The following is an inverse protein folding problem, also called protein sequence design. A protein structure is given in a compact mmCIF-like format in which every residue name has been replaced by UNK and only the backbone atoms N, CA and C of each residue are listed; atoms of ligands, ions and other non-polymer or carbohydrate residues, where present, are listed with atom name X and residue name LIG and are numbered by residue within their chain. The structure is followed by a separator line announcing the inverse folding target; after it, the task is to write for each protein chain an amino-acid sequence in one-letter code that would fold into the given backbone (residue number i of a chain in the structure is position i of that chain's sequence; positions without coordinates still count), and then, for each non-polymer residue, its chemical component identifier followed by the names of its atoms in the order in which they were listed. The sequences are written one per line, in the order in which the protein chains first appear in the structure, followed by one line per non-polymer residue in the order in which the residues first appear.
data_IF_888411968081
#
_entry.id   IF_888411968081
#
_cell.length_a   1.000
_cell.length_b   1.000
_cell.length_c   1.000
_cell.angle_alpha   90.00
_cell.angle_beta   90.00
_cell.angle_gamma   90.00
#
_symmetry.space_group_name_H-M   'P 1'
#
loop_
_entity.id
_entity.type
_entity.pdbx_description
1 polymer ?
#
# COMPACT_ATOMS: atom_id res chain seq x y z
N UNK A 1 -31.92 22.10 -27.84
CA UNK A 1 -30.57 22.41 -27.57
C UNK A 1 -30.23 22.84 -26.10
N UNK A 2 -29.38 21.61 -25.74
CA UNK A 2 -29.04 21.05 -24.66
C UNK A 2 -27.33 22.79 -24.39
N UNK A 3 -28.14 23.41 -23.45
CA UNK A 3 -26.92 24.44 -22.97
C UNK A 3 -25.93 23.93 -22.74
N UNK A 4 -24.92 24.27 -23.41
CA UNK A 4 -23.09 24.02 -22.86
C UNK A 4 -23.03 24.12 -21.40
N UNK A 5 -23.01 22.81 -20.20
CA UNK A 5 -22.75 22.90 -19.20
C UNK A 5 -21.16 23.71 -18.69
N UNK A 6 -21.00 24.73 -17.76
CA UNK A 6 -20.02 25.57 -17.84
C UNK A 6 -18.70 24.41 -17.23
N UNK A 7 -17.42 25.01 -17.30
CA UNK A 7 -16.43 23.96 -16.73
C UNK A 7 -16.51 23.69 -15.56
N UNK A 8 -17.01 24.84 -14.50
CA UNK A 8 -17.42 24.06 -13.18
C UNK A 8 -18.11 23.51 -12.90
N UNK A 9 -19.17 23.37 -13.80
CA UNK A 9 -20.27 21.88 -13.76
C UNK A 9 -19.27 20.37 -13.78
N UNK A 10 -18.41 20.39 -14.58
CA UNK A 10 -18.07 19.52 -14.84
C UNK A 10 -16.72 18.77 -13.86
N UNK A 11 -16.26 20.27 -13.73
CA UNK A 11 -15.20 20.17 -12.55
C UNK A 11 -15.47 19.43 -11.08
N UNK A 12 -17.19 20.06 -11.37
CA UNK A 12 -17.67 19.36 -9.56
C UNK A 12 -18.37 17.64 -10.18
N UNK A 13 -18.60 17.75 -11.23
CA UNK A 13 -19.24 16.29 -11.20
C UNK A 13 -18.42 15.26 -11.94
N UNK A 14 -17.15 15.62 -12.09
CA UNK A 14 -16.24 14.57 -11.94
C UNK A 14 -15.77 14.35 -10.42
N UNK A 15 -15.52 15.21 -9.72
CA UNK A 15 -15.30 15.16 -8.05
C UNK A 15 -15.93 14.45 -7.24
N UNK A 16 -17.80 14.69 -7.34
CA UNK A 16 -18.58 13.93 -6.59
C UNK A 16 -18.71 12.83 -7.40
N UNK A 17 -18.12 12.32 -8.50
CA UNK A 17 -18.25 11.24 -9.15
C UNK A 17 -17.02 10.28 -8.50
N UNK A 18 -15.94 10.63 -7.81
CA UNK A 18 -14.85 9.66 -7.68
C UNK A 18 -14.38 10.12 -6.01
N UNK A 19 -15.49 10.97 -5.83
CA UNK A 19 -15.47 11.36 -3.96
C UNK A 19 -15.38 10.20 -3.12
N UNK A 20 -16.64 9.25 -3.58
CA UNK A 20 -16.85 8.30 -2.51
C UNK A 20 -16.34 7.29 -3.45
N UNK A 21 -15.48 6.68 -4.16
CA UNK A 21 -14.97 5.84 -4.68
C UNK A 21 -13.27 5.76 -4.48
N UNK A 22 -12.89 6.96 -4.30
CA UNK A 22 -11.51 6.96 -4.33
C UNK A 22 -10.98 7.93 -3.32
N UNK A 23 -11.54 9.14 -3.17
CA UNK A 23 -10.91 10.23 -1.93
C UNK A 23 -11.25 9.55 -0.70
N UNK A 24 -12.95 9.08 -0.43
CA UNK A 24 -13.48 8.31 1.15
C UNK A 24 -12.10 6.94 1.12
N UNK A 25 -12.01 6.38 0.10
CA UNK A 25 -11.28 5.02 0.75
C UNK A 25 -9.46 5.43 0.81
N UNK A 26 -9.29 6.61 0.06
CA UNK A 26 -8.15 7.20 0.52
C UNK A 26 -7.49 7.64 1.88
N UNK A 27 -8.63 8.12 2.70
CA UNK A 27 -9.01 8.78 4.06
C UNK A 27 -9.09 7.88 5.00
N UNK A 28 -9.48 6.37 4.54
CA UNK A 28 -9.67 5.27 5.33
C UNK A 28 -8.71 4.81 5.72
N UNK A 29 -7.51 4.71 4.62
CA UNK A 29 -6.32 3.71 4.57
C UNK A 29 -5.53 4.79 5.78
N UNK A 30 -5.81 6.53 5.32
CA UNK A 30 -5.05 7.50 6.15
C UNK A 30 -5.28 7.19 7.37
N UNK A 31 -6.32 7.07 8.06
CA UNK A 31 -6.92 7.50 9.00
C UNK A 31 -6.37 5.97 9.91
N UNK A 32 -6.64 4.81 9.17
CA UNK A 32 -6.53 3.64 9.96
C UNK A 32 -4.53 3.65 10.15
N UNK A 33 -3.75 4.43 9.02
CA UNK A 33 -2.91 4.34 9.35
C UNK A 33 -2.40 5.44 10.70
N UNK A 34 -3.08 6.29 10.79
CA UNK A 34 -3.06 6.93 12.12
C UNK A 34 -3.38 6.50 13.26
N UNK A 35 -4.40 5.21 13.36
CA UNK A 35 -4.55 4.42 14.76
C UNK A 35 -3.13 3.64 15.07
N UNK A 36 -2.67 2.93 13.55
CA UNK A 36 -0.97 2.53 13.98
C UNK A 36 -0.34 3.33 14.72
N UNK A 37 -0.35 4.79 14.08
CA UNK A 37 0.70 5.63 14.32
C UNK A 37 0.68 5.72 15.97
N UNK A 38 0.30 5.76 16.46
CA UNK A 38 -0.35 5.71 18.16
C UNK A 38 0.79 4.52 18.85
N UNK A 39 1.31 4.20 18.52
CA UNK A 39 2.35 3.11 18.85
C UNK A 39 3.91 4.32 19.22
N UNK A 40 3.63 5.28 17.79
CA UNK A 40 4.59 6.86 18.14
C UNK A 40 4.94 7.42 19.19
N UNK A 41 3.33 7.65 19.65
CA UNK A 41 3.54 7.77 21.49
C UNK A 41 4.67 7.35 22.12
N UNK A 42 4.22 6.00 22.07
CA UNK A 42 5.21 4.99 23.43
C UNK A 42 6.42 4.77 23.01
N UNK A 43 6.70 4.88 21.94
CA UNK A 43 7.86 5.15 21.78
C UNK A 43 8.92 6.38 22.37
N UNK A 44 8.04 7.60 22.49
CA UNK A 44 8.55 8.21 22.69
C UNK A 44 8.17 9.05 24.19
N UNK A 45 6.98 8.04 24.86
CA UNK A 45 7.34 7.89 26.27
C UNK A 45 8.66 7.63 26.88
N UNK A 46 8.48 5.86 26.62
CA UNK A 46 9.56 5.13 26.69
C UNK A 46 10.59 6.03 26.83
N UNK A 47 11.30 6.35 25.14
CA UNK A 47 12.65 7.31 25.04
C UNK A 47 12.04 8.21 26.45
N UNK A 48 11.36 9.08 26.52
CA UNK A 48 11.45 9.90 27.98
C UNK A 48 11.80 9.32 28.87
N UNK A 49 11.48 8.47 29.51
CA UNK A 49 11.51 7.72 31.00
C UNK A 49 13.16 7.49 30.97
N UNK A 50 13.35 6.83 30.18
CA UNK A 50 14.81 6.65 29.44
C UNK A 50 15.66 7.43 29.81
N UNK A 51 15.53 8.42 28.98
CA UNK A 51 16.16 10.17 29.47
C UNK A 51 16.29 10.42 30.96
N UNK A 52 14.83 9.83 31.56
CA UNK A 52 14.70 10.59 33.14
C UNK A 52 15.58 9.83 34.14
N UNK A 53 15.59 8.69 33.63
CA UNK A 53 16.06 7.13 34.27
C UNK A 53 17.63 7.52 34.72
N UNK A 54 18.37 7.85 33.59
CA UNK A 54 19.82 8.03 32.95
C UNK A 54 20.26 9.21 34.07
N UNK A 55 18.93 10.32 34.17
CA UNK A 55 19.29 11.84 34.63
C UNK A 55 19.43 11.36 36.15
N UNK A 56 18.64 10.88 36.61
CA UNK A 56 18.18 10.45 38.23
C UNK A 56 19.62 9.52 38.95
N UNK A 57 19.73 8.35 37.84
CA UNK A 57 20.90 7.40 38.17
C UNK A 57 22.21 7.86 38.33
N UNK A 58 22.69 9.16 37.51
CA UNK A 58 23.88 9.99 37.80
C UNK A 58 23.35 11.16 39.51
N UNK A 59 22.38 11.28 39.15
CA UNK A 59 22.20 12.19 40.56
C UNK A 59 22.21 11.44 41.68
N UNK A 60 21.67 10.48 41.55
CA UNK A 60 21.84 9.22 42.86
C UNK A 60 23.45 9.49 43.29
N UNK A 61 24.31 9.25 42.10
CA UNK A 61 25.81 9.18 42.88
C UNK A 61 26.49 10.54 43.04
N UNK A 62 25.75 11.44 42.55
CA UNK A 62 26.82 12.84 42.85
C UNK A 62 25.72 14.25 42.98
N UNK A 63 24.12 14.08 43.24
CA UNK A 63 23.21 15.09 43.83
C UNK A 63 24.25 15.84 45.08
N UNK A 64 23.61 16.80 45.86
CA UNK A 64 23.76 17.38 46.51
C UNK A 64 22.46 18.51 46.57
N UNK A 65 21.87 17.84 47.58
CA UNK A 65 20.65 18.84 48.35
C UNK A 65 19.38 19.21 47.14
N UNK A 66 19.29 17.58 46.21
CA UNK A 66 19.02 17.69 45.38
C UNK A 66 19.30 18.75 43.92
N UNK A 67 20.10 19.09 43.85
CA UNK A 67 21.08 19.75 42.73
C UNK A 67 22.43 19.27 42.06
N UNK A 68 22.59 18.98 40.87
CA UNK A 68 24.11 18.70 40.34
C UNK A 68 24.33 19.90 40.25
N UNK A 69 25.80 19.43 40.28
CA UNK A 69 27.18 20.58 40.36
C UNK A 69 27.69 20.48 39.14
N UNK A 70 27.96 21.50 38.24
CA UNK A 70 28.39 21.72 36.83
C UNK A 70 29.88 21.07 37.13
N UNK A 71 30.74 20.92 38.26
CA UNK A 71 32.27 20.86 38.51
C UNK A 71 31.96 19.00 39.21
N UNK A 72 30.89 18.57 39.51
CA UNK A 72 30.91 17.03 40.21
C UNK A 72 30.55 16.66 38.70
N UNK A 73 29.93 17.55 38.07
CA UNK A 73 29.32 16.51 36.09
C UNK A 73 30.49 16.39 35.63
N UNK A 74 31.58 17.33 35.29
CA UNK A 74 32.75 17.56 34.61
C UNK A 74 34.14 16.50 35.62
N UNK A 75 33.94 16.56 36.78
CA UNK A 75 34.75 14.89 37.05
C UNK A 75 34.28 13.94 36.87
N UNK A 76 35.12 13.43 35.99
CA UNK A 76 34.96 11.75 35.37
C UNK A 76 34.23 11.29 34.91
N UNK A 77 34.01 12.61 33.40
CA UNK A 77 33.31 12.61 32.51
C UNK A 77 31.79 12.57 32.23
N UNK A 78 31.44 12.47 33.66
CA UNK A 78 30.10 11.95 33.65
C UNK A 78 28.97 12.86 32.97
N UNK A 79 29.01 14.04 32.22
CA UNK A 79 28.45 14.88 31.78
C UNK A 79 28.04 14.43 30.53
N UNK A 80 30.01 14.23 29.85
CA UNK A 80 30.12 13.42 28.27
C UNK A 80 29.40 11.88 28.10
N UNK A 81 29.43 11.05 29.32
CA UNK A 81 28.91 10.09 29.81
C UNK A 81 27.18 9.89 28.96
N UNK A 82 26.69 11.13 30.45
CA UNK A 82 25.04 11.59 30.05
C UNK A 82 24.65 11.63 28.86
N UNK A 83 25.51 12.57 28.18
CA UNK A 83 25.00 13.39 26.43
C UNK A 83 24.89 12.36 26.15
N UNK A 84 26.31 11.56 25.83
CA UNK A 84 26.66 9.63 25.17
C UNK A 84 24.73 8.90 25.23
N UNK A 85 24.47 8.67 26.51
CA UNK A 85 23.00 8.02 26.78
C UNK A 85 22.37 8.58 26.13
N UNK A 86 22.04 10.01 25.99
CA UNK A 86 20.54 10.77 25.58
C UNK A 86 20.81 10.41 23.63
N UNK A 87 22.17 10.69 23.60
CA UNK A 87 22.10 10.77 22.02
C UNK A 87 22.09 9.14 21.59
N UNK A 88 21.91 8.06 22.13
CA UNK A 88 22.03 6.71 22.26
C UNK A 88 20.43 6.34 22.21
N UNK A 89 19.75 6.64 22.93
CA UNK A 89 17.96 6.25 23.37
C UNK A 89 17.23 7.37 22.09
N UNK A 90 17.88 8.35 21.56
CA UNK A 90 17.35 9.03 20.25
C UNK A 90 17.55 8.79 19.44
N UNK A 91 18.83 7.93 19.21
CA UNK A 91 19.02 7.11 17.97
C UNK A 91 18.49 5.73 17.60
N UNK A 92 18.36 5.12 18.66
CA UNK A 92 17.06 3.99 19.33
C UNK A 92 15.77 4.36 18.62
N UNK A 93 15.63 5.44 19.24
CA UNK A 93 13.84 5.86 19.05
C UNK A 93 13.46 6.66 17.27
N UNK A 94 14.54 7.01 16.66
CA UNK A 94 15.01 7.32 15.20
C UNK A 94 14.61 5.84 14.91
N UNK A 95 15.11 5.11 14.71
CA UNK A 95 15.25 3.84 14.33
C UNK A 95 14.19 2.84 14.56
N UNK A 96 13.74 2.88 15.64
CA UNK A 96 11.85 2.54 15.77
C UNK A 96 10.86 3.05 15.13
N UNK A 97 11.06 4.44 14.86
CA UNK A 97 10.13 5.33 14.17
C UNK A 97 10.18 5.15 12.97
N UNK A 98 11.51 5.65 11.99
CA UNK A 98 11.51 4.58 10.88
C UNK A 98 11.51 3.95 10.50
N UNK A 99 11.60 2.76 10.93
CA UNK A 99 10.57 1.22 10.82
C UNK A 99 9.62 1.14 10.72
N UNK A 100 8.56 1.53 11.69
CA UNK A 100 7.32 1.65 11.83
C UNK A 100 6.68 2.55 10.72
N UNK A 101 7.14 3.46 10.64
CA UNK A 101 6.86 4.57 9.83
C UNK A 101 6.76 4.15 8.36
N UNK A 102 7.71 3.39 7.78
CA UNK A 102 8.04 3.48 6.37
C UNK A 102 7.45 1.68 6.48
N UNK A 103 7.30 0.40 7.16
CA UNK A 103 6.24 -0.40 6.90
C UNK A 103 4.58 -0.04 6.85
N UNK A 104 4.21 1.42 7.71
CA UNK A 104 3.28 1.43 7.49
C UNK A 104 2.63 2.38 5.86
N UNK A 105 3.41 3.41 5.72
CA UNK A 105 3.59 3.70 4.48
C UNK A 105 3.20 3.11 3.05
N UNK A 106 4.42 1.83 3.42
CA UNK A 106 4.36 0.36 2.50
C UNK A 106 3.17 0.01 2.49
N UNK A 107 2.61 -0.29 3.00
CA UNK A 107 1.07 -0.77 2.97
C UNK A 107 0.24 0.11 3.06
N UNK A 108 0.51 0.84 3.57
CA UNK A 108 -0.96 1.93 2.99
C UNK A 108 -0.54 2.38 1.40
N UNK A 109 0.23 2.52 0.79
CA UNK A 109 0.59 2.34 -0.71
C UNK A 109 0.36 1.34 -1.67
N UNK A 110 0.60 0.37 -1.22
CA UNK A 110 -0.06 -0.96 -1.66
C UNK A 110 -2.04 -1.24 -1.97
N UNK A 111 -2.35 -0.72 -0.65
CA UNK A 111 -3.63 -0.58 -0.26
C UNK A 111 -4.40 0.43 -1.42
N UNK A 112 -3.70 1.63 -1.44
CA UNK A 112 -4.49 2.50 -2.25
C UNK A 112 -4.05 2.54 -3.93
N UNK A 113 -3.39 2.06 -4.19
CA UNK A 113 -2.96 1.61 -5.28
C UNK A 113 -3.67 0.67 -5.94
N UNK A 114 -4.12 -0.29 -5.35
CA UNK A 114 -5.12 -1.17 -5.02
C UNK A 114 -6.70 -1.28 -5.39
N UNK A 115 -6.88 -0.17 -4.01
CA UNK A 115 -8.20 0.39 -4.22
C UNK A 115 -8.59 1.01 -5.41
N UNK A 116 -7.80 2.20 -6.18
CA UNK A 116 -7.92 3.20 -7.36
C UNK A 116 -7.94 2.11 -8.29
N UNK A 117 -7.13 0.95 -8.00
CA UNK A 117 -7.40 0.40 -9.49
C UNK A 117 -8.84 -0.66 -9.85
N UNK A 118 -8.92 -0.92 -8.52
CA UNK A 118 -10.82 -1.80 -8.61
C UNK A 118 -11.46 -0.42 -9.30
N UNK A 119 -11.76 0.23 -8.11
CA UNK A 119 -12.41 1.33 -8.77
C UNK A 119 -12.54 2.28 -9.77
N UNK A 120 -11.18 1.82 -10.60
CA UNK A 120 -11.27 2.74 -11.99
C UNK A 120 -11.87 1.34 -12.98
N UNK A 121 -12.05 0.22 -12.51
CA UNK A 121 -12.97 -0.75 -13.42
C UNK A 121 -11.20 -2.03 -13.92
N UNK A 122 -10.12 -1.39 -13.49
CA UNK A 122 -8.86 -2.21 -13.96
C UNK A 122 -8.95 -3.46 -12.79
N UNK A 123 -9.49 -5.41 -13.14
CA UNK A 123 -9.22 -5.91 -12.75
C UNK A 123 -7.96 -6.90 -12.77
N UNK A 124 -7.16 -6.37 -13.56
CA UNK A 124 -5.97 -7.15 -14.23
C UNK A 124 -4.98 -6.65 -14.11
N UNK A 125 -4.73 -5.26 -13.33
CA UNK A 125 -3.62 -4.91 -12.69
C UNK A 125 -2.26 -5.30 -12.24
N UNK A 126 -1.01 -5.02 -12.51
CA UNK A 126 0.13 -5.80 -11.48
C UNK A 126 0.32 -4.74 -10.38
N UNK A 127 0.36 -5.22 -9.65
CA UNK A 127 1.16 -4.48 -7.99
C UNK A 127 2.13 -3.91 -8.22
N UNK A 128 2.73 -2.38 -8.27
CA UNK A 128 4.21 -2.52 -8.53
C UNK A 128 5.54 -3.50 -7.45
N UNK A 129 6.90 -3.20 -8.71
CA UNK A 129 7.16 -3.99 -8.00
C UNK A 129 7.57 -3.40 -6.21
N UNK A 130 8.24 -4.09 -5.95
CA UNK A 130 9.20 -3.96 -4.43
C UNK A 130 9.74 -2.60 -4.61
N UNK A 131 10.86 -2.80 -5.55
CA UNK A 131 11.79 -1.60 -5.95
C UNK A 131 11.42 -0.31 -6.50
N UNK A 132 10.08 -0.47 -6.89
CA UNK A 132 9.62 0.62 -7.46
C UNK A 132 8.64 1.32 -6.43
N UNK A 133 8.15 0.82 -5.65
CA UNK A 133 7.64 1.60 -4.24
C UNK A 133 8.86 1.78 -3.38
N UNK A 134 9.90 0.94 -2.98
CA UNK A 134 11.20 1.54 -1.72
C UNK A 134 11.61 3.12 -2.51
N UNK A 135 12.18 3.03 -4.18
CA UNK A 135 12.38 4.58 -5.26
C UNK A 135 11.91 5.68 -4.47
N UNK A 136 10.02 5.41 -4.69
CA UNK A 136 9.24 6.24 -4.48
C UNK A 136 9.17 6.71 -3.14
N UNK A 137 9.77 5.71 -2.04
CA UNK A 137 9.88 5.92 -0.38
C UNK A 137 10.67 6.99 -0.52
N UNK A 138 11.93 6.49 -0.66
CA UNK A 138 13.20 7.30 -0.55
C UNK A 138 13.52 8.63 -1.33
N UNK A 139 12.56 9.03 -2.50
CA UNK A 139 12.61 10.18 -3.70
C UNK A 139 12.59 11.31 -2.50
N UNK A 140 13.00 12.27 -2.95
CA UNK A 140 13.12 13.54 -2.09
C UNK A 140 12.13 14.30 -2.51
N UNK A 141 11.36 15.24 -2.09
CA UNK A 141 10.08 15.97 -1.88
C UNK A 141 10.37 17.12 -1.26
N UNK A 142 10.56 18.52 -1.99
CA UNK A 142 10.56 19.80 -1.03
C UNK A 142 11.75 19.58 -0.22
N UNK A 143 12.65 19.33 -1.09
CA UNK A 143 14.02 19.33 -0.79
C UNK A 143 14.72 18.47 0.05
N UNK A 144 14.49 16.78 0.34
CA UNK A 144 14.53 15.86 0.85
C UNK A 144 13.75 14.97 1.31
N UNK A 145 14.11 13.71 1.95
CA UNK A 145 13.11 12.46 1.90
C UNK A 145 12.97 12.13 3.14
N UNK A 146 11.84 11.31 3.31
CA UNK A 146 11.44 10.86 4.55
C UNK A 146 12.42 11.05 5.96
N UNK A 147 13.41 9.85 5.89
CA UNK A 147 14.27 9.33 6.44
C UNK A 147 15.38 10.54 6.77
N UNK A 148 15.25 11.79 5.85
CA UNK A 148 16.55 12.63 5.90
C UNK A 148 16.19 13.72 6.73
N UNK A 149 14.56 13.69 6.68
CA UNK A 149 13.86 14.70 7.89
C UNK A 149 13.61 14.21 9.08
N UNK A 150 13.29 13.03 9.11
CA UNK A 150 13.44 12.60 10.78
C UNK A 150 14.86 12.49 11.04
N UNK A 151 15.85 12.05 10.60
CA UNK A 151 17.09 11.91 11.18
C UNK A 151 17.33 13.67 11.65
N UNK A 152 17.05 14.81 10.90
CA UNK A 152 17.28 15.84 11.69
C UNK A 152 16.60 16.24 12.39
N UNK A 153 15.56 16.09 12.76
CA UNK A 153 14.43 16.45 13.54
C UNK A 153 15.13 15.61 15.14
N UNK A 154 15.44 14.25 14.96
CA UNK A 154 15.97 13.30 15.68
C UNK A 154 17.38 13.84 16.60
N UNK A 155 18.24 14.78 15.36
CA UNK A 155 19.65 15.40 15.68
C UNK A 155 19.33 16.38 16.66
N UNK A 156 18.35 16.87 16.10
CA UNK A 156 18.06 18.63 16.64
C UNK A 156 17.10 18.11 17.91
N UNK A 157 16.63 17.18 18.57
CA UNK A 157 16.09 16.76 19.51
C UNK A 157 17.31 16.19 20.55
N UNK A 158 18.34 15.55 20.24
CA UNK A 158 19.44 15.26 21.37
C UNK A 158 20.39 16.15 21.67
N UNK A 159 20.32 16.89 20.21
CA UNK A 159 20.74 18.41 20.93
C UNK A 159 20.28 19.48 21.92
N UNK A 160 19.23 19.26 21.69
CA UNK A 160 18.09 20.15 22.97
C UNK A 160 18.05 19.78 24.08
N UNK A 161 18.38 18.25 24.01
CA UNK A 161 18.56 17.56 25.64
C UNK A 161 19.77 17.74 26.12
N UNK A 162 20.90 17.54 25.37
CA UNK A 162 22.46 17.93 25.67
C UNK A 162 22.03 19.57 26.23
N UNK A 163 21.95 20.88 25.45
CA UNK A 163 21.50 22.15 25.86
C UNK A 163 21.32 22.35 27.12
N UNK A 164 19.71 21.37 27.42
CA UNK A 164 18.64 21.56 28.51
C UNK A 164 19.53 21.43 30.04
N UNK A 165 20.07 20.39 29.36
CA UNK A 165 21.11 19.72 31.20
C UNK A 165 21.83 20.36 30.99
N UNK A 166 22.46 21.34 30.21
CA UNK A 166 23.58 22.20 30.34
C UNK A 166 23.36 23.46 30.63
N UNK A 167 22.24 23.77 30.49
CA UNK A 167 21.73 25.04 30.78
C UNK A 167 21.24 25.00 32.67
N UNK A 168 20.47 23.83 32.81
CA UNK A 168 20.37 23.73 33.89
C UNK A 168 20.74 22.85 35.15
N UNK A 169 22.24 22.81 34.74
CA UNK A 169 22.88 22.72 35.56
C UNK A 169 24.09 24.54 35.70
N UNK A 170 23.98 24.96 34.59
CA UNK A 170 24.83 26.24 34.61
C UNK A 170 23.96 27.06 35.86
N UNK A 171 22.72 27.03 35.61
CA UNK A 171 21.35 27.81 36.45
C UNK A 171 21.52 27.42 37.80
N UNK A 172 21.89 26.12 38.42
CA UNK A 172 21.96 25.60 39.21
C UNK A 172 20.33 24.73 40.24
N UNK A 173 19.64 24.66 38.86
CA UNK A 173 18.35 23.85 39.08
C UNK A 173 18.09 22.51 39.74
N UNK A 174 17.30 21.74 40.10
CA UNK A 174 17.16 20.69 41.02
C UNK A 174 16.86 19.83 39.75
N UNK A 175 17.58 18.72 40.05
CA UNK A 175 17.02 17.39 39.34
C UNK A 175 15.76 17.12 38.64
N UNK A 176 14.63 18.03 39.75
CA UNK A 176 13.26 17.50 39.08
C UNK A 176 12.94 18.56 38.07
N UNK A 177 13.43 19.48 38.57
CA UNK A 177 13.47 20.92 37.37
C UNK A 177 13.72 21.00 35.67
N UNK A 178 15.48 20.10 36.10
CA UNK A 178 16.07 19.58 34.39
C UNK A 178 14.86 18.29 34.02
N UNK A 179 14.78 17.22 34.97
CA UNK A 179 13.86 16.12 34.24
C UNK A 179 12.54 16.64 33.41
N UNK A 180 11.92 17.58 34.36
CA UNK A 180 10.60 17.99 33.81
C UNK A 180 10.78 18.99 32.23
N UNK A 181 12.09 19.38 32.89
CA UNK A 181 12.18 20.30 31.13
C UNK A 181 12.57 19.75 30.04
N UNK A 182 13.41 18.54 30.38
CA UNK A 182 13.53 17.03 29.30
C UNK A 182 12.28 16.00 28.80
N UNK A 183 11.20 16.43 29.50
CA UNK A 183 9.99 15.61 29.24
C UNK A 183 9.45 16.74 28.11
N UNK A 184 9.55 17.74 28.86
CA UNK A 184 8.80 18.76 27.25
C UNK A 184 9.48 18.77 26.51
N UNK A 185 10.55 18.80 26.48
CA UNK A 185 11.24 18.81 25.05
C UNK A 185 11.25 17.51 24.21
N UNK A 186 11.01 16.24 24.99
CA UNK A 186 10.38 15.08 24.34
C UNK A 186 9.35 15.12 23.67
N UNK A 187 8.69 15.63 24.58
CA UNK A 187 6.95 15.91 24.13
C UNK A 187 6.69 16.85 22.67
N UNK A 188 7.41 17.69 23.01
CA UNK A 188 7.98 19.09 21.43
C UNK A 188 8.24 18.37 20.05
N UNK A 189 9.40 17.09 20.35
CA UNK A 189 10.22 16.21 19.77
C UNK A 189 9.06 15.12 18.81
N UNK A 190 8.17 14.39 19.91
CA UNK A 190 6.89 13.82 19.22
C UNK A 190 6.00 14.65 18.80
N UNK A 191 5.33 15.80 18.79
CA UNK A 191 4.60 16.24 18.29
C UNK A 191 5.15 16.86 16.95
N UNK A 192 6.77 17.45 16.40
CA UNK A 192 7.45 17.60 15.07
C UNK A 192 7.29 16.54 14.16
N UNK A 193 7.73 14.61 15.26
CA UNK A 193 7.50 13.94 14.07
C UNK A 193 6.47 13.42 14.18
N UNK A 194 5.01 13.05 14.44
CA UNK A 194 4.33 13.05 14.44
C UNK A 194 3.54 13.52 13.15
N UNK A 195 4.17 15.23 13.27
CA UNK A 195 3.37 16.13 11.87
C UNK A 195 3.83 15.58 10.95
N UNK A 196 5.69 15.00 10.98
CA UNK A 196 6.30 14.42 9.73
C UNK A 196 5.78 13.74 9.40
N UNK A 197 5.44 12.33 10.00
CA UNK A 197 5.21 11.33 9.15
C UNK A 197 3.51 11.11 8.86
N UNK A 198 2.52 12.31 9.33
CA UNK A 198 1.27 12.53 9.04
C UNK A 198 1.25 12.81 7.27
N UNK A 199 2.12 14.32 7.18
CA UNK A 199 2.53 14.78 6.25
C UNK A 199 3.52 14.03 5.00
N UNK A 200 3.99 12.91 5.73
CA UNK A 200 4.74 12.15 4.58
C UNK A 200 3.91 10.85 3.97
N UNK A 201 3.12 10.30 4.95
CA UNK A 201 2.07 9.24 4.98
C UNK A 201 1.07 9.38 3.62
N UNK A 202 0.57 11.12 3.58
CA UNK A 202 -0.63 11.36 3.01
C UNK A 202 0.27 11.57 1.25
N UNK A 203 1.45 12.15 1.54
CA UNK A 203 1.99 12.05 0.31
C UNK A 203 2.47 11.02 -0.89
N UNK A 204 2.63 10.17 0.09
CA UNK A 204 2.74 8.33 -0.38
C UNK A 204 1.92 8.24 -0.69
N UNK A 205 0.43 8.22 -0.03
CA UNK A 205 -0.76 7.53 -0.37
C UNK A 205 -1.44 8.18 -1.93
N UNK A 206 -0.94 9.59 -1.60
CA UNK A 206 -1.44 10.11 -3.17
C UNK A 206 -0.31 9.63 -4.39
N UNK A 207 1.07 9.20 -3.54
CA UNK A 207 2.21 8.61 -4.96
C UNK A 207 1.99 7.43 -5.73
N UNK A 208 1.15 6.58 -4.56
CA UNK A 208 0.34 5.74 -5.48
C UNK A 208 -1.09 5.86 -6.19
N UNK A 209 -1.41 6.65 -5.91
CA UNK A 209 -2.86 6.99 -6.05
C UNK A 209 -1.74 7.85 -7.73
N UNK A 210 -1.47 8.63 -7.73
CA UNK A 210 -0.14 8.84 -8.89
C UNK A 210 0.03 7.71 -9.91
N UNK A 211 1.18 7.05 -9.55
CA UNK A 211 1.67 5.84 -10.08
C UNK A 211 0.31 5.16 -11.00
N UNK A 212 -0.68 4.82 -10.16
CA UNK A 212 -2.17 3.64 -10.63
C UNK A 212 -2.15 4.76 -11.99
N UNK A 213 -2.60 6.19 -11.62
CA UNK A 213 -3.55 6.72 -12.85
C UNK A 213 -2.20 7.12 -14.18
N UNK A 214 -1.09 7.24 -13.75
CA UNK A 214 -0.21 7.34 -14.94
C UNK A 214 -0.21 5.58 -15.81
N UNK A 215 0.02 4.26 -14.92
CA UNK A 215 0.09 3.11 -15.47
C UNK A 215 -1.14 2.38 -16.13
N UNK A 216 -2.55 3.56 -15.95
CA UNK A 216 -3.93 3.04 -16.52
C UNK A 216 -3.94 4.49 -17.60
N UNK A 217 -2.83 5.04 -17.88
CA UNK A 217 -3.27 6.35 -19.25
C UNK A 217 -3.81 7.33 -19.10
N UNK A 218 -3.94 8.03 -17.34
CA UNK A 218 -5.35 8.92 -17.26
C UNK A 218 -3.91 10.08 -17.21
N UNK A 219 -4.49 11.59 -18.17
CA UNK A 219 -3.45 12.34 -18.79
C UNK A 219 -4.11 13.62 -17.84
N UNK A 220 -5.12 14.02 -17.01
CA UNK A 220 -5.29 14.76 -16.02
C UNK A 220 -6.31 14.62 -15.01
N UNK A 221 -5.75 15.02 -13.44
CA UNK A 221 -5.83 14.56 -12.55
C UNK A 221 -6.63 15.96 -11.29
N UNK A 222 -7.68 15.97 -10.67
CA UNK A 222 -8.20 17.44 -9.99
C UNK A 222 -7.60 16.62 -8.68
N UNK A 223 -7.21 17.95 -7.90
CA UNK A 223 -6.88 18.37 -6.58
C UNK A 223 -8.28 18.15 -6.34
N UNK A 224 -8.55 17.41 -4.71
CA UNK A 224 -9.66 16.93 -3.88
C UNK A 224 -9.30 17.46 -2.32
N UNK A 225 -9.75 18.26 -1.94
CA UNK A 225 -9.76 18.91 -0.44
C UNK A 225 -10.56 17.76 0.67
N UNK A 226 -9.86 17.69 1.48
CA UNK A 226 -10.91 17.19 2.71
C UNK A 226 -11.84 18.20 3.75
N UNK A 227 -12.52 18.52 2.68
CA UNK A 227 -13.51 20.02 2.99
C UNK A 227 -14.25 19.79 4.57
N UNK A 228 -13.37 20.34 5.79
CA UNK A 228 -13.97 20.01 7.10
C UNK A 228 -13.83 21.52 7.84
N UNK A 229 -13.83 21.63 9.12
CA UNK A 229 -13.65 23.05 10.12
C UNK A 229 -12.15 22.98 9.73
N UNK A 230 -11.68 22.31 9.39
CA UNK A 230 -9.38 21.93 9.46
C UNK A 230 -9.14 22.52 8.02
N UNK A 231 -10.14 22.88 7.04
CA UNK A 231 -9.79 22.75 5.74
C UNK A 231 -9.48 24.42 5.71
N UNK A 232 -7.83 24.65 5.17
CA UNK A 232 -7.16 26.05 5.04
C UNK A 232 -7.79 26.31 3.81
N UNK A 233 -7.25 27.79 3.68
CA UNK A 233 -7.28 28.91 2.39
C UNK A 233 -6.80 27.93 1.37
N UNK A 234 -5.39 27.89 1.25
CA UNK A 234 -4.57 27.20 0.41
C UNK A 234 -5.32 26.30 -0.43
N UNK A 235 -5.91 24.62 0.86
CA UNK A 235 -6.44 23.61 0.39
C UNK A 235 -7.77 23.88 -0.19
N UNK A 236 -8.81 24.80 -0.01
CA UNK A 236 -10.05 25.31 -0.44
C UNK A 236 -9.86 26.15 -1.78
N UNK A 237 -8.31 26.83 -1.92
CA UNK A 237 -7.97 27.63 -3.14
C UNK A 237 -7.82 26.63 -4.26
N UNK A 238 -7.32 25.24 -3.90
CA UNK A 238 -6.66 23.92 -4.72
C UNK A 238 -7.99 23.09 -4.94
N UNK A 239 -8.95 23.04 -4.52
CA UNK A 239 -10.23 22.42 -4.18
C UNK A 239 -10.75 22.57 -5.57
N UNK A 240 -11.04 21.61 -6.23
CA UNK A 240 -11.78 21.01 -7.79
C UNK A 240 -10.71 21.67 -8.80
N UNK A 241 -9.66 21.48 -8.85
CA UNK A 241 -8.86 22.59 -10.03
C UNK A 241 -7.97 21.16 -10.49
N UNK A 242 -8.38 21.40 -11.93
CA UNK A 242 -7.76 20.00 -12.84
C UNK A 242 -6.43 20.62 -13.08
N UNK A 243 -5.44 19.42 -13.42
CA UNK A 243 -4.15 19.95 -14.01
C UNK A 243 -3.94 18.78 -14.74
N UNK A 244 -3.12 18.18 -15.78
CA UNK A 244 -1.94 17.82 -16.25
C UNK A 244 -1.39 16.99 -15.24
N UNK A 245 -1.51 15.25 -15.46
CA UNK A 245 -0.77 14.78 -14.29
C UNK A 245 0.87 15.38 -14.56
N UNK A 246 1.23 15.11 -15.00
CA UNK A 246 2.96 15.89 -14.85
C UNK A 246 3.08 16.94 -14.16
N UNK A 247 2.14 18.02 -13.89
CA UNK A 247 1.65 19.49 -14.02
C UNK A 247 0.99 19.43 -12.48
N UNK A 248 0.58 18.46 -11.97
CA UNK A 248 0.19 18.52 -10.65
C UNK A 248 1.06 19.37 -9.72
N UNK A 249 0.31 19.92 -9.04
CA UNK A 249 0.71 20.61 -7.83
C UNK A 249 0.79 19.63 -6.72
N UNK A 250 2.32 18.58 -6.33
CA UNK A 250 2.61 17.86 -4.83
C UNK A 250 1.58 18.36 -3.89
N UNK A 251 0.60 17.14 -3.94
CA UNK A 251 -0.13 17.13 -2.70
C UNK A 251 0.65 15.69 -1.93
N UNK A 252 0.33 16.36 -0.28
CA UNK A 252 -0.34 17.50 0.57
C UNK A 252 0.52 18.56 0.63
N UNK A 253 -0.15 19.96 0.33
CA UNK A 253 0.01 21.13 -0.01
C UNK A 253 0.96 21.51 0.71
N UNK A 254 0.55 21.63 2.29
CA UNK A 254 1.65 21.78 3.31
C UNK A 254 1.47 20.77 4.59
N UNK A 255 2.19 21.20 5.50
CA UNK A 255 2.06 19.94 6.89
C UNK A 255 0.55 19.51 7.30
N UNK A 256 0.26 18.58 7.50
CA UNK A 256 -0.67 18.06 7.93
C UNK A 256 -2.27 18.27 6.78
N UNK A 257 -1.75 18.47 5.50
CA UNK A 257 -2.67 19.06 4.54
C UNK A 257 -3.32 16.96 4.21
N UNK A 258 -5.07 16.78 3.81
CA UNK A 258 -5.20 15.52 3.83
C UNK A 258 -5.90 15.96 2.38
N UNK A 259 -5.87 16.68 1.92
CA UNK A 259 -5.98 16.84 0.06
C UNK A 259 -5.47 15.22 -0.22
N UNK A 260 -6.75 15.22 -1.57
CA UNK A 260 -5.90 14.14 -2.40
C UNK A 260 -6.11 14.36 -3.87
N UNK A 261 -5.40 13.46 -5.00
CA UNK A 261 -5.93 13.41 -5.89
C UNK A 261 -6.96 12.95 -6.86
N UNK A 262 -7.80 13.07 -7.79
CA UNK A 262 -9.00 12.25 -8.34
C UNK A 262 -8.40 12.02 -9.51
N UNK A 263 -8.67 10.68 -10.60
CA UNK A 263 -8.67 10.97 -12.05
C UNK A 263 -9.58 11.91 -12.39
N UNK A 264 -8.89 12.46 -13.83
CA UNK A 264 -10.10 13.41 -15.07
C UNK A 264 -10.53 12.13 -15.61
N UNK A 265 -11.42 11.60 -15.47
CA UNK A 265 -12.13 11.10 -17.28
C UNK A 265 -13.21 11.81 -17.51
N UNK A 266 -13.09 12.02 -19.09
CA UNK A 266 -13.75 12.49 -20.17
C UNK A 266 -15.01 11.28 -19.58
N UNK A 267 -16.23 11.54 -19.61
CA UNK A 267 -17.61 10.69 -20.43
C UNK A 267 -17.60 10.15 -21.44
N UNK A 268 -16.77 10.46 -22.42
CA UNK A 268 -16.05 9.97 -23.68
C UNK A 268 -14.92 8.96 -23.70
N UNK A 269 -14.11 9.77 -23.23
CA UNK A 269 -12.80 8.60 -22.99
C UNK A 269 -13.03 7.75 -22.13
N UNK A 270 -14.35 7.96 -20.91
CA UNK A 270 -14.88 6.05 -20.42
C UNK A 270 -15.28 5.43 -21.36
N UNK A 271 -16.07 5.76 -22.12
CA UNK A 271 -16.79 5.28 -23.15
C UNK A 271 -16.08 4.93 -24.57
N UNK A 272 -14.83 5.52 -24.43
CA UNK A 272 -14.20 5.13 -25.55
C UNK A 272 -13.33 3.95 -24.92
N UNK A 273 -12.47 4.52 -24.03
CA UNK A 273 -11.52 3.56 -23.25
C UNK A 273 -12.11 2.06 -22.38
N UNK A 274 -13.68 2.66 -22.00
CA UNK A 274 -14.40 1.27 -21.73
C UNK A 274 -14.89 0.40 -23.47
N UNK A 275 -15.07 1.14 -24.34
CA UNK A 275 -15.50 0.62 -25.74
C UNK A 275 -14.36 0.46 -26.30
N UNK A 276 -12.88 0.67 -25.71
CA UNK A 276 -11.72 0.20 -26.36
C UNK A 276 -10.89 -0.99 -25.55
N UNK A 277 -11.44 -0.71 -24.15
CA UNK A 277 -11.20 -2.16 -23.85
C UNK A 277 -12.29 -3.20 -24.35
N UNK A 278 -13.73 -2.57 -24.50
CA UNK A 278 -14.32 -3.82 -24.48
C UNK A 278 -14.59 -4.06 -26.19
N UNK A 279 -13.79 -3.70 -26.93
CA UNK A 279 -13.13 -3.96 -28.06
C UNK A 279 -12.26 -4.74 -28.13
N UNK A 280 -11.26 -4.40 -27.38
CA UNK A 280 -10.18 -5.57 -27.05
C UNK A 280 -10.60 -6.85 -25.70
N UNK A 281 -11.03 -6.58 -25.69
CA UNK A 281 -12.16 -7.63 -24.92
C UNK A 281 -13.28 -8.45 -25.85
N UNK A 282 -13.95 -7.47 -26.84
CA UNK A 282 -14.98 -7.82 -27.36
C UNK A 282 -14.49 -8.82 -28.76
N UNK A 283 -13.56 -9.00 -28.86
CA UNK A 283 -12.86 -11.05 -29.58
C UNK A 283 -12.89 -11.39 -29.40
N UNK A 284 -13.43 -11.10 -27.77
CA UNK A 284 -12.93 -12.91 -26.59
C UNK A 284 -13.86 -12.72 -25.44
N UNK A 285 -14.66 -11.40 -24.97
CA UNK A 285 -14.88 -11.76 -23.66
C UNK A 285 -16.23 -11.15 -23.35
N UNK A 286 -16.99 -11.14 -24.56
CA UNK A 286 -18.90 -10.40 -24.48
C UNK A 286 -19.58 -11.03 -22.96
N UNK A 287 -19.17 -12.23 -23.01
CA UNK A 287 -19.20 -13.32 -22.01
C UNK A 287 -18.93 -13.28 -20.56
N UNK A 288 -17.56 -12.74 -20.81
CA UNK A 288 -16.90 -12.18 -19.59
C UNK A 288 -17.07 -11.46 -18.39
N UNK A 289 -18.47 -10.35 -18.69
CA UNK A 289 -19.01 -9.43 -17.99
C UNK A 289 -20.56 -10.14 -17.37
N UNK A 290 -21.48 -11.00 -17.95
CA UNK A 290 -21.86 -11.56 -17.49
C UNK A 290 -22.08 -12.70 -16.38
N UNK A 291 -21.46 -13.74 -17.75
CA UNK A 291 -20.97 -14.81 -17.07
C UNK A 291 -19.74 -14.68 -15.58
N UNK A 292 -18.63 -13.39 -15.73
CA UNK A 292 -17.89 -12.80 -14.26
C UNK A 292 -18.85 -12.89 -13.04
N UNK A 293 -19.93 -12.38 -12.92
CA UNK A 293 -20.71 -12.70 -11.65
C UNK A 293 -21.27 -14.23 -11.54
N UNK A 294 -21.74 -14.94 -12.15
CA UNK A 294 -21.96 -16.68 -12.45
C UNK A 294 -20.93 -17.12 -11.95
N UNK A 295 -19.71 -16.87 -13.02
CA UNK A 295 -18.37 -17.53 -12.35
C UNK A 295 -17.57 -17.27 -11.25
N UNK A 296 -17.81 -16.18 -10.81
CA UNK A 296 -17.49 -15.41 -9.14
C UNK A 296 -18.13 -16.41 -8.23
N UNK A 297 -19.70 -16.51 -8.39
CA UNK A 297 -20.30 -17.29 -7.18
C UNK A 297 -19.94 -18.96 -7.32
N UNK A 298 -19.33 -19.30 -8.73
CA UNK A 298 -19.29 -20.69 -8.52
C UNK A 298 -18.25 -21.02 -7.81
N UNK A 299 -17.10 -20.07 -8.58
CA UNK A 299 -15.46 -20.19 -7.47
C UNK A 299 -15.69 -20.03 -6.70
N UNK A 300 -16.39 -19.61 -5.58
CA UNK A 300 -17.07 -19.28 -4.35
C UNK A 300 -17.09 -20.79 -3.42
N UNK A 301 -18.06 -21.17 -4.32
CA UNK A 301 -18.72 -22.80 -3.74
C UNK A 301 -17.63 -23.20 -4.61
N UNK A 302 -17.04 -23.20 -5.21
CA UNK A 302 -15.91 -24.40 -5.19
C UNK A 302 -14.90 -24.73 -4.44
N UNK A 303 -14.44 -23.84 -3.77
CA UNK A 303 -13.58 -23.31 -2.60
C UNK A 303 -13.83 -24.42 -1.33
N UNK A 304 -14.96 -24.68 -0.97
CA UNK A 304 -15.68 -25.19 0.05
C UNK A 304 -15.91 -26.42 0.21
N UNK A 305 -15.30 -27.37 -1.49
CA UNK A 305 -15.42 -28.59 -1.95
C UNK A 305 -14.15 -28.96 -1.35
N UNK A 306 -14.62 -30.76 -1.08
CA UNK A 306 -13.30 -31.52 -0.08
C UNK A 306 -12.12 -31.71 -1.46
N UNK A 307 -13.04 -32.47 -2.99
CA UNK A 307 -12.38 -32.88 -4.05
C UNK A 307 -12.41 -31.96 -4.85
N UNK A 308 -11.46 -32.13 -5.68
CA UNK A 308 -11.64 -31.27 -7.05
C UNK A 308 -12.68 -31.10 -7.76
N UNK A 309 -13.31 -30.11 -7.94
CA UNK A 309 -14.72 -29.92 -8.83
C UNK A 309 -14.08 -29.17 -10.34
N UNK A 310 -14.30 -28.99 -11.62
CA UNK A 310 -14.05 -28.65 -12.41
C UNK A 310 -15.28 -27.93 -13.42
N UNK A 311 -15.71 -26.87 -13.81
CA UNK A 311 -16.49 -26.05 -14.13
C UNK A 311 -16.03 -25.15 -15.48
N UNK A 312 -16.85 -25.73 -16.39
CA UNK A 312 -16.43 -25.25 -18.03
C UNK A 312 -17.54 -24.31 -18.64
N UNK A 313 -17.01 -23.37 -18.69
CA UNK A 313 -17.72 -21.90 -19.51
C UNK A 313 -17.89 -22.02 -20.99
N UNK A 314 -18.87 -21.70 -22.06
CA UNK A 314 -18.25 -21.28 -22.93
C UNK A 314 -17.82 -19.73 -23.52
N UNK A 315 -17.53 -19.54 -24.57
CA UNK A 315 -17.53 -18.70 -25.24
C UNK A 315 -18.35 -17.54 -25.47
N UNK A 316 -19.31 -17.75 -24.67
CA UNK A 316 -20.75 -16.75 -24.37
C UNK A 316 -20.95 -16.58 -23.12
N UNK A 317 -20.05 -17.50 -22.26
CA UNK A 317 -19.93 -17.37 -21.23
C UNK A 317 -21.38 -18.33 -20.26
N UNK A 318 -21.96 -19.32 -20.82
CA UNK A 318 -22.59 -19.69 -20.80
C UNK A 318 -22.53 -21.58 -19.78
N UNK A 319 -22.79 -21.66 -18.82
CA UNK A 319 -22.24 -22.58 -17.92
C UNK A 319 -22.28 -23.96 -18.97
N UNK A 320 -21.34 -24.59 -19.21
CA UNK A 320 -21.40 -26.23 -20.33
C UNK A 320 -21.77 -27.04 -19.22
N UNK A 321 -20.88 -27.63 -18.67
CA UNK A 321 -20.95 -28.87 -18.00
C UNK A 321 -19.53 -28.47 -16.43
N UNK A 322 -20.12 -29.03 -15.88
CA UNK A 322 -19.14 -29.80 -14.18
C UNK A 322 -18.74 -31.34 -14.27
N UNK A 323 -17.54 -31.45 -13.84
CA UNK A 323 -16.89 -32.66 -13.34
C UNK A 323 -16.69 -32.64 -11.96
N UNK A 324 -17.05 -33.65 -11.47
CA UNK A 324 -15.90 -34.03 -10.14
C UNK A 324 -14.77 -35.13 -10.10
N UNK A 325 -14.03 -34.63 -9.13
CA UNK A 325 -12.67 -35.52 -9.77
C UNK A 325 -12.42 -35.99 -8.32
N UNK A 326 -11.06 -36.66 -8.06
CA UNK A 326 -10.39 -37.47 -6.86
C UNK A 326 -9.86 -35.84 -5.33
N UNK A 327 -9.21 -35.96 -4.59
CA UNK A 327 -8.91 -34.63 -3.85
C UNK A 327 -7.38 -34.11 -4.46
N UNK A 328 -6.68 -34.88 -5.76
CA UNK A 328 -6.00 -33.38 -6.30
C UNK A 328 -6.15 -34.43 -7.96
N UNK A 329 -6.98 -34.30 -8.45
CA UNK A 329 -7.14 -34.30 -10.02
C UNK A 329 -8.72 -34.55 -10.19
N UNK A 330 -9.01 -33.53 -11.28
CA UNK A 330 -9.87 -34.04 -12.39
C UNK A 330 -9.95 -34.24 -13.55
N UNK A 331 -10.62 -35.01 -14.80
CA UNK A 331 -10.74 -35.46 -16.09
C UNK A 331 -11.23 -34.83 -16.57
N UNK A 332 -11.02 -34.79 -17.82
CA UNK A 332 -12.10 -35.16 -18.79
C UNK A 332 -12.28 -36.20 -19.36
N UNK A 333 -13.20 -36.02 -20.19
CA UNK A 333 -13.75 -37.35 -20.92
C UNK A 333 -12.91 -36.81 -22.79
N UNK A 334 -12.61 -37.73 -23.46
CA UNK A 334 -12.34 -37.57 -25.03
C UNK A 334 -13.66 -36.96 -25.60
N UNK A 335 -14.52 -37.10 -25.30
CA UNK A 335 -16.08 -36.85 -25.57
C UNK A 335 -16.13 -35.24 -25.48
N UNK A 336 -16.24 -35.12 -24.38
CA UNK A 336 -16.30 -33.89 -23.88
C UNK A 336 -14.77 -32.61 -24.67
N UNK A 337 -14.28 -32.54 -25.58
CA UNK A 337 -12.93 -32.10 -26.21
C UNK A 337 -13.92 -30.89 -26.90
N UNK A 338 -14.47 -31.52 -28.11
CA UNK A 338 -15.06 -30.57 -29.18
C UNK A 338 -16.09 -29.33 -28.10
N UNK A 339 -16.57 -29.51 -26.88
CA UNK A 339 -17.08 -28.59 -26.41
C UNK A 339 -16.29 -27.42 -25.44
N UNK A 340 -14.69 -27.71 -25.33
CA UNK A 340 -13.79 -26.63 -24.76
C UNK A 340 -13.10 -25.96 -25.70
N UNK A 341 -13.79 -25.28 -27.33
CA UNK A 341 -13.33 -24.25 -27.74
C UNK A 341 -13.28 -23.38 -27.76
N UNK A 342 -12.80 -22.42 -27.52
CA UNK A 342 -12.43 -21.00 -26.14
C UNK A 342 -12.71 -21.19 -25.23
N UNK A 343 -13.41 -22.22 -24.42
CA UNK A 343 -13.70 -22.01 -23.04
C UNK A 343 -13.43 -21.54 -22.40
N UNK A 344 -13.83 -21.22 -20.99
CA UNK A 344 -12.83 -21.14 -19.61
C UNK A 344 -13.40 -22.08 -18.66
N UNK A 345 -11.82 -22.51 -18.51
CA UNK A 345 -12.22 -23.49 -17.15
C UNK A 345 -11.81 -23.20 -15.99
N UNK A 346 -12.90 -23.39 -14.86
CA UNK A 346 -12.40 -22.97 -13.67
C UNK A 346 -12.37 -24.59 -12.63
N UNK A 347 -11.50 -24.88 -11.63
CA UNK A 347 -11.83 -25.62 -10.98
C UNK A 347 -10.81 -25.60 -9.43
N UNK A 348 -11.39 -25.87 -8.44
CA UNK A 348 -10.74 -25.60 -6.87
C UNK A 348 -9.54 -26.88 -6.55
N UNK A 349 -8.57 -26.63 -5.73
CA UNK A 349 -7.54 -27.29 -5.03
C UNK A 349 -7.32 -27.08 -4.18
N UNK A 350 -8.28 -27.93 -2.97
CA UNK A 350 -8.47 -28.38 -1.81
C UNK A 350 -7.11 -28.48 -0.95
N UNK A 351 -6.21 -28.41 -1.51
CA UNK A 351 -4.82 -28.61 -0.58
C UNK A 351 -3.88 -27.24 -0.96
N UNK A 352 -4.96 -26.31 -1.16
CA UNK A 352 -4.49 -24.99 -1.70
C UNK A 352 -3.34 -24.88 -2.44
N UNK A 353 -2.88 -23.77 -3.37
CA UNK A 353 -1.61 -23.53 -4.05
C UNK A 353 -2.33 -23.09 -5.49
N UNK A 354 -1.15 -22.19 -6.60
CA UNK A 354 -1.75 -22.41 -7.56
C UNK A 354 -1.78 -23.54 -8.62
N UNK A 355 -1.22 -23.18 -9.48
CA UNK A 355 -1.60 -24.31 -11.20
C UNK A 355 -0.27 -25.00 -10.54
N UNK A 356 -0.72 -26.51 -10.99
CA UNK A 356 -0.02 -27.57 -11.51
C UNK A 356 0.52 -27.68 -12.62
N UNK A 357 1.90 -28.35 -12.44
CA UNK A 357 2.00 -28.88 -13.93
C UNK A 357 1.07 -29.15 -15.05
N UNK A 358 0.86 -30.44 -14.13
CA UNK A 358 -0.90 -30.87 -14.90
C UNK A 358 -1.99 -29.46 -15.51
N UNK A 359 -2.32 -28.77 -14.79
CA UNK A 359 -2.81 -27.13 -15.50
C UNK A 359 -2.08 -26.85 -16.34
N UNK A 360 -0.94 -26.81 -16.52
CA UNK A 360 -0.27 -25.73 -17.38
C UNK A 360 -0.09 -26.53 -18.66
N UNK A 361 -0.33 -28.13 -18.47
CA UNK A 361 0.03 -28.98 -19.47
C UNK A 361 -1.44 -28.92 -19.89
N UNK A 362 -2.50 -28.84 -19.32
CA UNK A 362 -3.76 -28.79 -19.52
C UNK A 362 -4.32 -27.65 -20.56
N UNK A 363 -3.65 -26.58 -20.16
CA UNK A 363 -4.26 -25.37 -20.90
C UNK A 363 -3.52 -25.16 -22.33
N UNK A 364 -1.87 -25.58 -21.82
CA UNK A 364 -1.11 -26.44 -23.20
C UNK A 364 -2.04 -26.73 -24.44
N UNK A 365 -1.97 -27.88 -24.22
CA UNK A 365 -2.58 -29.02 -24.95
C UNK A 365 -4.61 -28.88 -25.70
N UNK A 366 -5.63 -28.29 -24.50
CA UNK A 366 -6.27 -28.05 -25.00
C UNK A 366 -7.25 -27.01 -25.99
N UNK A 367 -8.00 -27.22 -26.48
CA UNK A 367 -8.64 -25.66 -26.74
C UNK A 367 -9.32 -24.88 -26.54
N UNK A 368 -8.85 -24.53 -24.85
CA UNK A 368 -9.82 -23.50 -24.36
C UNK A 368 -8.42 -22.11 -24.28
N UNK A 369 -9.26 -21.30 -24.13
CA UNK A 369 -8.74 -19.79 -23.66
C UNK A 369 -8.51 -19.16 -22.67
N UNK A 370 -8.59 -19.88 -21.34
CA UNK A 370 -8.59 -19.71 -20.15
C UNK A 370 -8.33 -20.67 -18.67
N UNK A 371 -7.48 -20.62 -18.33
CA UNK A 371 -7.65 -21.97 -16.74
C UNK A 371 -7.86 -20.92 -15.95
N UNK A 372 -8.60 -21.56 -14.91
CA UNK A 372 -8.48 -20.69 -13.37
C UNK A 372 -8.55 -22.07 -12.64
N UNK A 373 -8.04 -21.35 -11.60
CA UNK A 373 -7.58 -22.53 -9.32
C UNK A 373 -8.58 -21.80 -8.98
N UNK A 374 -9.29 -21.91 -8.12
CA UNK A 374 -9.97 -21.32 -7.02
C UNK A 374 -9.24 -21.70 -5.72
N UNK A 375 -8.75 -21.06 -4.75
CA UNK A 375 -8.49 -21.93 -3.37
C UNK A 375 -9.27 -20.77 -2.59
N UNK A 376 -8.77 -21.02 -1.57
CA UNK A 376 -9.35 -20.46 -0.05
C UNK A 376 -8.58 -18.87 0.42
N UNK A 377 -7.70 -19.00 -0.67
CA UNK A 377 -6.98 -17.56 -0.24
C UNK A 377 -6.86 -16.45 -1.56
N UNK A 378 -7.07 -17.34 -2.83
CA UNK A 378 -7.08 -16.39 -4.00
C UNK A 378 -7.99 -17.48 -5.37
N UNK A 379 -8.02 -16.27 -6.35
CA UNK A 379 -7.94 -17.63 -7.56
C UNK A 379 -7.28 -16.82 -8.58
N UNK A 380 -6.49 -18.07 -9.02
CA UNK A 380 -5.50 -17.75 -10.12
C UNK A 380 -5.89 -18.42 -11.34
N UNK A 381 -5.59 -17.26 -12.66
CA UNK A 381 -5.65 -17.07 -13.63
C UNK A 381 -5.46 -17.35 -14.95
N UNK A 382 -5.05 -18.11 -15.82
CA UNK A 382 -3.97 -18.03 -17.11
C UNK A 382 -5.08 -18.36 -18.22
N UNK A 383 -4.26 -17.11 -19.18
CA UNK A 383 -5.00 -17.26 -20.47
C UNK A 383 -4.27 -17.37 -21.03
N UNK A 384 -4.54 -18.64 -22.34
CA UNK A 384 -3.72 -19.18 -22.94
C UNK A 384 -2.78 -18.10 -24.23
N UNK A 385 -1.43 -18.29 -24.04
CA UNK A 385 -0.40 -17.60 -24.98
C UNK A 385 -0.84 -17.56 -26.59
N UNK A 386 -0.80 -16.94 -27.00
CA UNK A 386 -0.61 -17.36 -28.55
C UNK A 386 0.92 -18.10 -28.80
N UNK A 387 1.75 -17.71 -28.04
CA UNK A 387 3.12 -18.74 -28.56
C UNK A 387 3.59 -19.25 -26.66
N UNK A 388 3.89 -19.91 -26.78
CA UNK A 388 4.32 -20.30 -25.75
C UNK A 388 6.10 -20.37 -25.27
N UNK A 389 6.89 -19.98 -24.04
CA UNK A 389 7.93 -19.74 -23.77
C UNK A 389 8.87 -20.99 -24.24
N UNK A 390 9.63 -20.77 -24.58
CA UNK A 390 10.50 -21.94 -25.05
C UNK A 390 11.44 -22.57 -23.74
N UNK A 391 11.08 -21.88 -22.85
CA UNK A 391 11.38 -22.74 -21.28
C UNK A 391 10.44 -23.72 -20.81
N UNK A 392 9.28 -23.65 -21.49
CA UNK A 392 8.13 -24.63 -20.53
C UNK A 392 8.81 -25.93 -21.64
N UNK A 393 8.91 -25.82 -22.26
CA UNK A 393 9.53 -27.77 -22.75
C UNK A 393 10.05 -28.43 -22.07
N UNK A 394 10.44 -28.04 -20.18
CA UNK A 394 11.01 -29.38 -20.04
C UNK A 394 9.98 -28.98 -18.67
N UNK A 395 9.58 -30.22 -18.14
CA UNK A 395 8.74 -30.80 -16.65
C UNK A 395 9.22 -30.10 -15.22
N UNK A 396 10.50 -30.07 -15.54
CA UNK A 396 11.51 -29.61 -14.33
C UNK A 396 11.84 -28.36 -14.00
N UNK A 397 12.21 -27.88 -15.02
CA UNK A 397 11.83 -25.62 -14.95
C UNK A 397 10.74 -25.38 -15.03
N UNK A 398 9.57 -25.66 -15.22
CA UNK A 398 8.28 -25.37 -15.09
C UNK A 398 7.74 -25.62 -13.31
N UNK A 399 7.94 -27.04 -12.97
CA UNK A 399 8.20 -26.98 -11.42
C UNK A 399 8.53 -26.16 -11.16
N UNK A 400 9.68 -25.86 -11.37
CA UNK A 400 11.24 -24.71 -10.18
C UNK A 400 10.44 -23.61 -10.21
N UNK A 401 9.53 -23.19 -11.38
CA UNK A 401 9.35 -21.66 -11.61
C UNK A 401 7.95 -21.84 -10.65
N UNK A 402 6.92 -22.35 -10.88
CA UNK A 402 5.80 -22.63 -9.95
C UNK A 402 6.30 -22.44 -8.34
N UNK A 403 7.01 -23.15 -7.93
CA UNK A 403 8.00 -23.23 -6.60
C UNK A 403 8.22 -22.00 -6.21
N UNK A 404 8.72 -21.35 -7.21
CA UNK A 404 9.96 -20.00 -6.48
C UNK A 404 8.22 -19.22 -6.53
N UNK A 405 7.66 -18.72 -7.69
CA UNK A 405 6.38 -18.30 -7.48
C UNK A 405 5.57 -18.40 -6.31
N UNK A 406 4.89 -19.78 -6.12
CA UNK A 406 5.25 -20.20 -4.77
C UNK A 406 5.42 -19.04 -3.50
N UNK A 407 6.26 -19.55 -3.21
CA UNK A 407 7.84 -18.94 -2.14
C UNK A 407 7.35 -17.64 -2.30
N UNK A 408 7.16 -16.69 -2.92
CA UNK A 408 7.03 -15.31 -3.23
C UNK A 408 5.34 -15.02 -3.51
N UNK A 409 4.49 -15.40 -3.20
CA UNK A 409 3.18 -15.37 -3.30
C UNK A 409 2.46 -15.68 -1.92
N UNK A 410 2.70 -16.54 -1.46
CA UNK A 410 1.97 -17.23 -0.35
C UNK A 410 2.58 -16.02 1.25
N UNK A 411 3.37 -14.99 1.28
CA UNK A 411 3.61 -13.86 2.16
C UNK A 411 2.62 -13.12 1.92
N UNK A 412 2.82 -12.45 0.54
CA UNK A 412 1.82 -11.64 0.54
C UNK A 412 0.55 -11.07 0.24
N UNK A 413 -0.11 -12.20 0.43
CA UNK A 413 -1.71 -12.59 0.37
C UNK A 413 -2.57 -12.90 1.36
N UNK A 414 -1.83 -13.43 2.32
CA UNK A 414 -2.18 -13.91 3.71
C UNK A 414 -2.76 -12.75 4.64
N UNK A 415 -2.82 -11.30 3.92
CA UNK A 415 -2.98 -10.17 4.45
C UNK A 415 -4.71 -9.45 4.01
N UNK A 416 -4.81 -10.34 2.34
CA UNK A 416 -5.78 -9.55 1.76
C UNK A 416 -6.94 -10.58 1.96
N UNK A 417 -7.34 -10.41 2.95
CA UNK A 417 -8.87 -11.21 3.03
C UNK A 417 -10.18 -10.97 1.88
N UNK A 418 -9.73 -10.17 0.71
CA UNK A 418 -10.66 -10.25 -0.27
C UNK A 418 -10.04 -11.15 -1.50
N UNK A 419 -10.72 -11.44 -2.09
CA UNK A 419 -10.38 -12.41 -3.46
C UNK A 419 -9.79 -11.71 -4.53
N UNK A 420 -8.34 -11.77 -4.57
CA UNK A 420 -7.16 -11.17 -5.50
C UNK A 420 -7.14 -11.92 -6.76
N UNK A 421 -7.59 -11.67 -7.56
CA UNK A 421 -7.09 -12.31 -8.85
C UNK A 421 -5.80 -12.18 -9.41
N UNK A 422 -4.76 -13.00 -9.57
CA UNK A 422 -3.21 -13.13 -9.74
C UNK A 422 -2.97 -13.52 -11.35
N UNK A 423 -2.40 -12.71 -11.84
CA UNK A 423 -2.03 -13.61 -13.48
C UNK A 423 -0.71 -14.18 -12.75
N UNK A 424 -0.47 -14.78 -13.09
CA UNK A 424 0.93 -16.23 -12.85
C UNK A 424 2.37 -15.55 -14.59
N UNK A 425 1.76 -15.48 -15.42
CA UNK A 425 2.20 -14.99 -16.40
C UNK A 425 2.78 -13.75 -17.09
N UNK A 426 2.63 -12.61 -15.86
CA UNK A 426 2.74 -11.41 -16.48
C UNK A 426 4.01 -10.92 -15.24
N UNK A 427 4.48 -11.93 -14.06
CA UNK A 427 4.99 -11.60 -13.22
C UNK A 427 6.66 -11.74 -13.78
N UNK A 428 7.27 -12.42 -15.29
CA UNK A 428 8.41 -12.28 -15.26
C UNK A 428 8.97 -11.92 -16.95
N UNK A 429 8.22 -10.49 -17.42
CA UNK A 429 8.61 -10.38 -18.47
C UNK A 429 9.50 -8.89 -18.09
#
# INVERSE_FOLDING_TARGET
MEMAKSREYWEKKNGEYWEGRIASETWKVYNSLEEKNRELLQFYVDASEDVKDELYRIAEKCSRDGSLSLSDMHKQNRLTELNGKFEAIIEELGHKTEDMSERNMQSGFQTVYSNVAVRMGDIDFAMPNKKLMEKLLVAPWRGDSFSGRLWKNQKKLAVGLNNLLLVGLQQGKTVTEIAVSLHNLMGNGFNECHRLIRTETMHYLNDAALQRYKDAGVKYVQIWAALDERTCDTCGGYHTKIYPIDKCPHVPLHANCRCTILPVTDEKLIAEQVDKNMKLMDSTDKWARAARRELLESERSLIHRSNETMEIYGPDGGFIMAKRGGVDSVGLSVLDYPKLKNAVVTHNHPSGGCFSFKDIRFLKNMPISELRVSTEECVYYMRKPKQWPKEIKSSELLEKAIKEIRKELRPKYQELYNWTYVNTLDTKS
#
